data_IF_715862134545
#
_entry.id   IF_715862134545
#
_cell.length_a   1.000
_cell.length_b   1.000
_cell.length_c   1.000
_cell.angle_alpha   90.00
_cell.angle_beta   90.00
_cell.angle_gamma   90.00
#
_symmetry.space_group_name_H-M   'P 1'
#
loop_
_entity.id
_entity.type
_entity.pdbx_description
1 polymer ?
#
# COMPACT_ATOMS: atom_id res chain seq x y z
N UNK A 1 8.59 -14.83 -13.68
CA UNK A 1 7.27 -14.83 -13.81
C UNK A 1 6.67 -14.23 -12.33
N UNK A 2 5.94 -12.98 -12.95
CA UNK A 2 5.55 -12.30 -11.41
C UNK A 2 4.19 -13.11 -10.40
N UNK A 3 4.61 -12.86 -9.56
CA UNK A 3 3.63 -14.37 -8.30
C UNK A 3 3.36 -13.05 -6.83
N UNK A 4 1.91 -13.41 -6.79
CA UNK A 4 1.61 -12.43 -5.62
C UNK A 4 1.55 -13.66 -4.59
N UNK A 5 1.91 -13.46 -3.47
CA UNK A 5 1.87 -14.06 -2.19
C UNK A 5 1.42 -13.26 -0.92
N UNK A 6 1.03 -13.80 0.06
CA UNK A 6 0.49 -13.32 1.13
C UNK A 6 1.72 -12.93 2.17
N UNK A 7 2.32 -11.77 2.68
CA UNK A 7 3.68 -11.30 3.14
C UNK A 7 3.79 -12.33 4.65
N UNK A 8 4.80 -13.13 4.52
CA UNK A 8 5.64 -13.79 5.43
C UNK A 8 6.13 -13.18 6.43
N UNK A 9 5.97 -13.29 8.32
CA UNK A 9 6.64 -12.15 8.55
C UNK A 9 7.98 -12.63 9.16
N UNK A 10 8.52 -13.89 8.85
CA UNK A 10 10.43 -14.10 8.82
C UNK A 10 10.97 -13.95 7.20
N UNK A 11 10.12 -13.90 6.36
CA UNK A 11 10.55 -13.72 5.43
C UNK A 11 10.57 -12.79 4.51
N UNK A 12 9.67 -11.60 4.38
CA UNK A 12 9.10 -10.16 3.33
C UNK A 12 9.51 -9.09 4.24
N UNK A 13 9.47 -8.86 5.29
CA UNK A 13 9.75 -7.82 6.60
C UNK A 13 10.27 -6.47 6.21
N UNK A 14 11.92 -7.11 5.96
CA UNK A 14 12.81 -6.67 5.34
C UNK A 14 13.30 -5.93 3.99
N UNK A 15 12.66 -7.10 2.99
CA UNK A 15 12.59 -6.75 1.42
C UNK A 15 11.33 -5.74 1.47
N UNK A 16 10.18 -5.30 2.26
CA UNK A 16 9.15 -4.46 1.98
C UNK A 16 9.68 -2.91 2.78
N UNK A 17 10.70 -3.61 3.82
CA UNK A 17 11.21 -2.36 4.92
C UNK A 17 12.19 -1.27 3.64
N UNK A 18 12.83 -2.17 3.21
CA UNK A 18 14.05 -1.49 2.34
C UNK A 18 13.50 -1.02 0.58
N UNK A 19 12.15 -1.72 0.30
CA UNK A 19 11.42 -1.29 -1.10
C UNK A 19 10.83 0.05 -0.71
N UNK A 20 10.05 0.02 0.78
CA UNK A 20 9.48 1.18 1.43
C UNK A 20 10.56 2.27 1.44
N UNK A 21 11.50 2.36 1.67
CA UNK A 21 12.34 3.27 1.99
C UNK A 21 13.21 3.82 0.64
N UNK A 22 13.42 3.57 -0.31
CA UNK A 22 14.05 3.55 -1.71
C UNK A 22 12.86 4.42 -2.26
N UNK A 23 11.87 4.67 -2.19
CA UNK A 23 10.63 5.11 -2.32
C UNK A 23 9.88 6.58 -1.33
N UNK A 24 10.66 6.02 -0.70
CA UNK A 24 9.96 7.17 0.60
C UNK A 24 10.88 8.60 0.55
N UNK A 25 10.94 9.39 -0.25
CA UNK A 25 10.97 10.66 -0.83
C UNK A 25 10.98 11.96 0.27
N UNK A 26 11.56 12.49 -0.82
CA UNK A 26 11.37 14.15 0.09
C UNK A 26 9.62 14.68 -0.51
N UNK A 27 9.47 13.91 -0.85
CA UNK A 27 8.00 14.25 -1.41
C UNK A 27 6.90 13.95 -0.49
N UNK A 28 7.06 12.96 0.70
CA UNK A 28 6.40 13.04 2.24
C UNK A 28 6.84 13.31 3.34
N UNK A 29 8.61 13.59 3.27
CA UNK A 29 9.27 13.78 4.56
C UNK A 29 8.75 15.44 5.13
N UNK A 30 8.14 16.21 4.74
CA UNK A 30 7.77 17.48 4.54
C UNK A 30 6.73 17.44 6.15
N UNK A 31 5.98 16.62 5.83
CA UNK A 31 5.09 16.18 7.27
C UNK A 31 5.04 14.90 8.16
N UNK A 32 5.43 14.17 7.72
CA UNK A 32 5.57 12.66 8.12
C UNK A 32 7.18 12.48 8.52
N UNK A 33 7.67 12.26 9.69
CA UNK A 33 8.96 12.03 10.12
C UNK A 33 9.31 10.35 9.91
N UNK A 34 10.00 10.34 8.70
CA UNK A 34 9.72 8.41 8.58
C UNK A 34 10.86 7.84 10.12
N UNK A 35 9.96 6.47 10.06
CA UNK A 35 10.97 5.80 11.09
C UNK A 35 10.72 4.59 11.28
N UNK A 36 11.91 4.08 10.23
CA UNK A 36 11.92 2.83 9.66
C UNK A 36 12.06 1.42 10.54
N UNK A 37 12.16 1.48 12.00
CA UNK A 37 12.10 1.26 13.67
C UNK A 37 10.41 1.11 13.43
N UNK A 38 9.71 1.66 13.03
CA UNK A 38 7.85 1.69 13.60
C UNK A 38 7.34 1.25 11.94
N UNK A 39 8.17 1.30 11.01
CA UNK A 39 7.35 0.72 9.97
C UNK A 39 7.93 -0.87 9.71
N UNK A 40 8.88 -0.77 10.44
CA UNK A 40 9.12 -2.57 10.23
C UNK A 40 8.00 -2.89 11.20
N UNK A 41 8.09 -2.49 12.48
CA UNK A 41 7.15 -3.10 13.93
C UNK A 41 5.62 -3.45 13.23
N UNK A 42 5.50 -2.70 12.20
CA UNK A 42 4.01 -2.13 12.03
C UNK A 42 3.46 -3.53 10.56
N UNK A 43 4.75 -3.39 9.48
CA UNK A 43 4.85 -4.65 8.57
C UNK A 43 4.60 -6.06 9.67
N UNK A 44 5.75 -6.59 10.24
CA UNK A 44 5.70 -7.26 11.43
C UNK A 44 4.34 -7.71 11.88
N UNK A 45 3.84 -7.00 12.47
CA UNK A 45 2.44 -6.73 13.60
C UNK A 45 1.66 -7.18 11.74
N UNK A 46 1.10 -6.38 11.12
CA UNK A 46 0.16 -6.76 9.73
C UNK A 46 0.22 -8.77 9.26
N UNK A 47 1.95 -8.99 8.92
CA UNK A 47 2.03 -10.32 8.54
C UNK A 47 2.12 -11.24 9.53
N UNK A 48 1.92 -11.07 10.56
CA UNK A 48 1.60 -12.03 11.54
C UNK A 48 0.37 -11.59 11.77
N UNK A 49 -0.13 -11.07 11.92
CA UNK A 49 -2.07 -11.06 12.11
C UNK A 49 -2.76 -11.47 10.76
N UNK A 50 -2.18 -11.37 9.83
CA UNK A 50 -3.00 -11.90 8.45
C UNK A 50 -3.13 -13.59 8.38
N UNK A 51 -2.17 -14.30 9.35
CA UNK A 51 -1.80 -15.67 9.10
C UNK A 51 -3.09 -16.43 9.93
N UNK A 52 -3.43 -15.22 11.06
CA UNK A 52 -4.45 -15.84 12.15
C UNK A 52 -6.25 -15.39 11.67
N UNK A 53 -6.06 -14.25 11.55
CA UNK A 53 -7.38 -13.66 10.87
C UNK A 53 -7.32 -12.73 9.62
N UNK A 54 -6.93 -13.24 8.62
CA UNK A 54 -6.87 -12.94 6.99
C UNK A 54 -8.09 -11.67 6.68
N UNK A 55 -8.96 -11.26 7.40
CA UNK A 55 -10.27 -10.72 7.53
C UNK A 55 -9.92 -9.09 8.14
N UNK A 56 -8.94 -9.22 8.86
CA UNK A 56 -8.11 -8.08 9.65
C UNK A 56 -7.76 -7.47 8.79
N UNK A 57 -6.75 -7.50 8.35
CA UNK A 57 -5.48 -6.83 7.15
C UNK A 57 -5.00 -8.23 6.04
N UNK A 58 -5.16 -7.50 5.32
CA UNK A 58 -4.34 -7.92 3.97
C UNK A 58 -2.97 -7.41 3.58
N UNK A 59 -1.70 -7.78 3.61
CA UNK A 59 -0.84 -7.47 3.12
C UNK A 59 0.20 -8.15 1.96
N UNK A 60 0.27 -8.38 0.76
CA UNK A 60 0.78 -9.34 -0.07
C UNK A 60 2.11 -8.37 -0.69
N UNK A 61 2.91 -9.70 -1.38
CA UNK A 61 4.18 -9.31 -1.95
C UNK A 61 4.09 -9.88 -3.55
N UNK A 62 4.77 -9.17 -4.29
CA UNK A 62 4.88 -9.43 -5.51
C UNK A 62 6.52 -9.47 -5.61
N UNK A 63 6.65 -10.84 -6.64
CA UNK A 63 8.22 -11.26 -6.52
C UNK A 63 8.22 -11.54 -8.12
N UNK A 64 9.57 -11.49 -8.65
CA UNK A 64 9.51 -12.22 -10.32
C UNK A 64 10.68 -13.00 -9.74
N UNK A 65 9.72 -14.23 -9.66
CA UNK A 65 10.01 -15.80 -9.85
C UNK A 65 11.51 -16.35 -11.23
N UNK A 66 12.26 -16.34 -11.25
CA UNK A 66 13.16 -16.85 -12.26
C UNK A 66 13.43 -18.21 -12.17
N UNK A 67 12.72 -18.85 -13.46
CA UNK A 67 13.37 -20.73 -13.24
C UNK A 67 14.21 -21.07 -14.08
N UNK A 68 15.72 -21.38 -13.52
CA UNK A 68 16.88 -21.79 -14.34
C UNK A 68 16.32 -23.04 -15.07
N UNK A 69 17.12 -23.24 -16.10
CA UNK A 69 17.25 -24.96 -16.37
C UNK A 69 16.94 -26.25 -15.85
N UNK A 70 17.25 -26.15 -14.95
CA UNK A 70 16.57 -27.31 -13.57
C UNK A 70 16.18 -26.73 -12.62
N UNK A 71 15.27 -26.21 -13.14
CA UNK A 71 13.81 -25.56 -12.22
C UNK A 71 14.27 -24.60 -11.40
N UNK A 72 13.43 -24.70 -10.19
CA UNK A 72 13.67 -23.08 -9.31
C UNK A 72 14.74 -22.56 -9.13
N UNK A 73 15.51 -21.71 -9.33
CA UNK A 73 16.58 -21.22 -9.05
C UNK A 73 16.44 -19.85 -8.57
N UNK A 74 16.30 -19.18 -7.11
CA UNK A 74 15.64 -18.33 -6.90
C UNK A 74 16.28 -17.15 -6.60
N UNK A 75 16.51 -16.08 -7.40
CA UNK A 75 16.53 -14.71 -6.78
C UNK A 75 15.41 -14.07 -7.24
N UNK A 76 14.58 -13.78 -6.27
CA UNK A 76 13.24 -13.21 -6.40
C UNK A 76 13.27 -12.21 -5.78
N UNK A 77 13.28 -11.04 -7.00
CA UNK A 77 13.30 -9.75 -6.33
C UNK A 77 11.79 -9.75 -6.15
N UNK A 78 11.85 -8.73 -5.20
CA UNK A 78 10.78 -7.90 -4.56
C UNK A 78 10.48 -7.10 -5.57
N UNK A 79 9.05 -6.49 -6.83
CA UNK A 79 8.67 -5.69 -7.32
C UNK A 79 7.56 -4.63 -6.93
N UNK A 80 6.95 -5.08 -5.63
CA UNK A 80 6.07 -4.45 -4.82
C UNK A 80 5.14 -5.25 -3.84
N UNK A 81 4.58 -4.19 -3.04
CA UNK A 81 3.86 -4.80 -2.26
C UNK A 81 2.51 -4.24 -1.84
N UNK A 82 1.42 -4.45 -1.70
CA UNK A 82 -0.03 -3.87 -1.15
C UNK A 82 -0.33 -4.19 0.55
N UNK A 83 -1.07 -3.29 0.73
CA UNK A 83 -1.42 -3.06 2.31
C UNK A 83 -2.67 -2.55 2.56
N UNK A 84 -3.62 -3.79 2.85
CA UNK A 84 -5.02 -2.67 3.29
C UNK A 84 -5.72 -3.38 4.71
N UNK A 85 -6.63 -2.87 5.44
CA UNK A 85 -6.77 -2.77 6.40
C UNK A 85 -8.61 -2.56 6.38
N UNK A 86 -9.17 -2.83 7.38
CA UNK A 86 -10.57 -2.94 7.78
C UNK A 86 -11.16 -1.56 8.97
N UNK A 87 -12.61 -1.60 9.03
CA UNK A 87 -12.50 -0.56 9.98
C UNK A 87 -13.30 0.57 10.08
N UNK A 88 -12.49 1.42 8.89
CA UNK A 88 -12.70 2.45 8.25
C UNK A 88 -14.68 3.04 8.35
N UNK A 89 -15.05 4.23 9.15
CA UNK A 89 -16.54 4.63 8.86
C UNK A 89 -16.46 6.16 8.53
N UNK A 90 -17.66 6.51 8.23
CA UNK A 90 -17.47 7.85 8.11
C UNK A 90 -18.70 8.37 9.29
N UNK A 91 -18.56 9.28 9.78
CA UNK A 91 -19.66 9.84 10.16
C UNK A 91 -21.27 10.14 9.45
N UNK A 92 -21.50 10.05 8.36
CA UNK A 92 -22.53 10.01 7.77
C UNK A 92 -22.69 8.90 7.56
N UNK A 93 -22.81 7.24 7.41
CA UNK A 93 -22.52 6.09 6.91
C UNK A 93 -22.08 5.14 7.92
N UNK A 94 -23.00 4.04 8.07
CA UNK A 94 -22.56 2.49 9.19
C UNK A 94 -21.93 1.92 8.00
N UNK A 95 -21.50 2.16 6.86
CA UNK A 95 -20.80 0.99 6.25
C UNK A 95 -19.54 1.44 6.01
N UNK A 96 -19.16 0.05 6.21
CA UNK A 96 -17.74 0.17 6.46
C UNK A 96 -16.42 0.20 5.89
N UNK A 97 -15.39 0.82 5.55
CA UNK A 97 -14.32 1.39 4.49
C UNK A 97 -13.13 0.33 4.82
N UNK A 98 -12.97 -0.63 3.72
CA UNK A 98 -11.78 -0.76 3.71
C UNK A 98 -10.47 0.72 2.75
N UNK A 99 -9.12 0.47 4.12
CA UNK A 99 -8.57 1.66 3.38
C UNK A 99 -6.91 0.87 2.35
N UNK A 100 -6.41 1.17 1.33
CA UNK A 100 -5.23 1.29 1.25
C UNK A 100 -4.33 1.72 1.99
N UNK A 101 -3.39 1.40 2.78
CA UNK A 101 -2.28 1.75 3.42
C UNK A 101 -1.07 2.13 2.47
N UNK A 102 -0.83 0.86 1.68
CA UNK A 102 -0.25 1.14 0.68
C UNK A 102 -0.68 0.40 -0.56
N UNK A 103 0.16 1.32 -2.17
CA UNK A 103 -0.12 0.49 -3.08
C UNK A 103 1.49 1.01 -3.37
N UNK A 104 2.76 0.03 -3.33
CA UNK A 104 4.05 0.52 -3.25
C UNK A 104 4.73 -0.22 -4.54
N UNK A 105 5.41 0.29 -5.14
CA UNK A 105 6.29 -0.73 -6.88
C UNK A 105 7.18 -0.12 -6.51
N UNK A 106 8.79 -1.01 -7.50
CA UNK A 106 9.80 -0.66 -7.00
C UNK A 106 9.53 0.48 -8.44
N UNK A 107 10.57 1.50 -8.10
CA UNK A 107 10.53 2.87 -8.82
C UNK A 107 11.03 2.32 -10.19
N UNK A 108 12.64 1.55 -9.78
CA UNK A 108 13.06 1.18 -10.95
C UNK A 108 13.01 0.50 -12.11
N UNK A 109 11.57 -0.18 -12.27
CA UNK A 109 10.94 -0.72 -13.10
C UNK A 109 10.12 0.26 -14.01
N UNK A 110 9.76 -0.52 -15.32
CA UNK A 110 9.66 0.30 -16.41
C UNK A 110 8.09 0.50 -15.96
N UNK A 111 7.80 1.60 -16.70
CA UNK A 111 6.10 2.05 -16.50
C UNK A 111 5.27 1.16 -16.90
N UNK A 112 5.32 0.77 -18.14
CA UNK A 112 4.42 -0.31 -18.51
C UNK A 112 4.05 -1.51 -17.28
N UNK A 113 5.13 -2.11 -16.50
CA UNK A 113 5.46 -3.23 -15.20
C UNK A 113 4.70 -2.28 -13.91
N UNK A 114 5.36 -1.09 -13.71
CA UNK A 114 4.48 -0.30 -12.90
C UNK A 114 3.35 -0.21 -12.75
N UNK A 115 2.35 0.66 -13.85
CA UNK A 115 0.95 0.38 -13.96
C UNK A 115 0.66 -0.84 -13.87
N UNK A 116 0.83 -1.70 -14.59
CA UNK A 116 0.66 -3.51 -14.63
C UNK A 116 0.45 -3.88 -12.87
N UNK A 117 1.26 -3.17 -11.93
CA UNK A 117 1.46 -3.64 -10.68
C UNK A 117 0.22 -3.22 -10.09
N UNK A 118 0.19 -1.97 -10.23
CA UNK A 118 -0.73 -1.55 -9.62
C UNK A 118 -2.26 -1.65 -9.69
N UNK A 119 -2.54 -1.96 -11.11
CA UNK A 119 -3.52 -2.49 -11.68
C UNK A 119 -4.48 -3.75 -11.11
N UNK A 120 -3.08 -4.37 -10.82
CA UNK A 120 -2.83 -5.93 -9.41
C UNK A 120 -3.81 -5.92 -8.31
N UNK A 121 -2.64 -4.62 -7.98
CA UNK A 121 -2.52 -4.43 -6.40
C UNK A 121 -4.75 -3.70 -5.79
N UNK A 122 -4.74 -3.07 -7.06
CA UNK A 122 -6.21 -2.80 -6.43
C UNK A 122 -7.12 -3.72 -6.82
N UNK A 123 -7.07 -4.44 -8.07
CA UNK A 123 -8.19 -5.49 -8.19
C UNK A 123 -8.03 -7.08 -6.63
N UNK A 124 -6.72 -6.97 -6.02
CA UNK A 124 -6.59 -7.83 -5.25
C UNK A 124 -7.32 -6.67 -4.05
N UNK A 125 -7.47 -5.50 -3.97
CA UNK A 125 -7.81 -4.94 -2.86
C UNK A 125 -9.43 -5.10 -2.74
N UNK A 126 -10.02 -4.56 -4.16
CA UNK A 126 -11.33 -4.84 -4.57
C UNK A 126 -12.13 -6.87 -3.94
N UNK A 127 -11.08 -7.00 -4.75
CA UNK A 127 -11.17 -8.62 -4.49
C UNK A 127 -11.06 -9.19 -2.53
N UNK A 128 -10.00 -8.54 -1.90
CA UNK A 128 -10.41 -8.94 -0.86
C UNK A 128 -11.50 -8.31 0.17
N UNK A 129 -11.81 -7.23 -0.20
CA UNK A 129 -13.03 -6.04 0.45
C UNK A 129 -14.06 -6.71 0.10
N UNK A 130 -14.63 -7.57 -0.75
CA UNK A 130 -15.43 -8.04 -1.53
C UNK A 130 -15.73 -9.48 -0.62
N UNK A 131 -14.80 -10.13 -0.60
CA UNK A 131 -14.84 -11.49 0.07
C UNK A 131 -15.34 -11.36 1.53
N UNK A 132 -14.77 -10.07 2.22
CA UNK A 132 -15.17 -10.05 3.88
C UNK A 132 -16.31 -9.14 3.78
N UNK A 133 -17.11 -9.46 2.75
CA UNK A 133 -18.62 -7.74 2.82
C UNK A 133 -18.15 -6.68 3.50
N UNK A 134 -16.80 -6.22 2.43
CA UNK A 134 -16.61 -4.76 3.03
C UNK A 134 -17.24 -3.79 2.03
N UNK A 135 -18.38 -3.17 1.93
CA UNK A 135 -18.78 -2.53 0.86
C UNK A 135 -18.20 -1.49 -0.02
N UNK A 136 -17.11 -0.61 0.78
CA UNK A 136 -16.37 0.43 0.49
C UNK A 136 -15.02 -0.14 0.46
N UNK A 137 -14.67 0.42 -0.98
CA UNK A 137 -12.56 0.57 -0.94
C UNK A 137 -12.38 1.91 -1.32
N UNK A 138 -11.35 2.00 -0.48
CA UNK A 138 -10.95 3.52 -0.38
C UNK A 138 -9.36 3.58 -0.74
N UNK A 139 -9.03 4.35 -1.59
CA UNK A 139 -7.23 5.03 -1.73
C UNK A 139 -6.96 5.77 -2.32
N UNK A 140 -6.20 6.24 -1.31
CA UNK A 140 -5.15 7.73 -1.12
C UNK A 140 -3.86 7.77 -1.31
N UNK A 141 -3.17 8.90 -1.89
CA UNK A 141 -2.04 8.75 -2.24
C UNK A 141 -1.71 10.83 -1.56
N UNK A 142 -0.70 10.31 -1.02
CA UNK A 142 0.04 11.20 -0.16
C UNK A 142 1.44 11.73 -0.94
N UNK A 143 1.55 11.43 -1.62
CA UNK A 143 2.68 12.02 -2.86
C UNK A 143 2.23 13.29 -3.55
N UNK A 144 3.19 14.17 -3.98
CA UNK A 144 2.70 15.61 -4.71
C UNK A 144 2.50 14.84 -6.12
N UNK A 145 2.74 13.64 -6.98
CA UNK A 145 3.06 13.47 -8.15
C UNK A 145 1.56 12.64 -8.56
N UNK A 146 0.77 12.67 -7.51
CA UNK A 146 -0.74 11.72 -7.64
C UNK A 146 -1.44 11.64 -9.13
N UNK A 147 -1.31 12.23 -10.16
CA UNK A 147 -2.64 12.09 -10.76
C UNK A 147 -2.43 10.96 -11.69
N UNK A 148 -1.22 10.55 -12.18
CA UNK A 148 -1.07 8.93 -12.88
C UNK A 148 -1.86 7.86 -11.55
N UNK A 149 -1.44 8.11 -10.88
CA UNK A 149 -2.25 7.13 -9.43
C UNK A 149 -3.71 7.45 -9.74
N UNK A 150 -4.22 8.60 -9.40
CA UNK A 150 -5.66 8.85 -9.21
C UNK A 150 -6.00 8.66 -10.34
N UNK A 151 -5.57 8.45 -12.12
CA UNK A 151 -5.91 8.22 -13.19
C UNK A 151 -6.12 6.72 -13.26
N UNK A 152 -5.73 6.13 -13.10
CA UNK A 152 -5.40 4.50 -12.72
C UNK A 152 -7.06 4.11 -12.11
N UNK A 153 -7.27 5.18 -10.92
CA UNK A 153 -7.99 4.50 -10.27
C UNK A 153 -9.69 5.03 -10.57
N UNK A 154 -9.85 6.15 -11.33
CA UNK A 154 -10.87 6.91 -12.20
C UNK A 154 -11.48 5.87 -13.73
N UNK A 155 -10.42 5.41 -14.28
CA UNK A 155 -10.49 4.21 -15.07
C UNK A 155 -10.90 2.73 -14.75
N UNK A 156 -10.65 2.27 -13.01
CA UNK A 156 -11.27 1.52 -12.89
C UNK A 156 -12.35 1.36 -12.01
N UNK A 157 -12.77 2.83 -12.11
CA UNK A 157 -15.01 2.91 -11.81
C UNK A 157 -14.70 3.69 -10.39
N UNK A 158 -13.36 4.09 -9.91
CA UNK A 158 -13.54 4.89 -8.96
C UNK A 158 -13.75 6.05 -9.03
N UNK A 159 -14.71 6.69 -7.84
CA UNK A 159 -15.27 8.20 -7.79
C UNK A 159 -13.91 9.38 -7.04
N UNK A 160 -13.56 9.73 -7.71
CA UNK A 160 -11.75 10.45 -7.21
C UNK A 160 -12.08 11.69 -6.92
N UNK A 161 -12.82 12.08 -5.44
CA UNK A 161 -13.06 13.50 -4.98
C UNK A 161 -11.83 13.69 -3.86
N UNK A 162 -11.92 15.20 -3.55
CA UNK A 162 -11.13 15.40 -2.32
C UNK A 162 -9.41 15.60 -2.08
N UNK A 163 -9.05 15.96 -1.21
CA UNK A 163 -7.76 16.29 -1.48
C UNK A 163 -7.35 16.51 0.04
N UNK A 164 -6.39 15.66 0.16
CA UNK A 164 -5.74 16.12 1.37
C UNK A 164 -4.42 16.98 2.30
N UNK A 165 -5.29 17.30 3.00
CA UNK A 165 -4.21 19.05 3.87
C UNK A 165 -3.95 18.64 5.19
N UNK A 166 -2.89 18.53 5.49
CA UNK A 166 -1.97 18.51 6.34
C UNK A 166 -0.63 19.43 7.17
N UNK A 167 -1.17 19.77 8.54
CA UNK A 167 -0.39 21.13 8.86
C UNK A 167 0.13 20.28 10.62
N UNK A 168 1.84 20.02 10.76
CA UNK A 168 1.88 19.85 12.61
C UNK A 168 1.42 20.48 13.39
N UNK A 169 0.94 20.35 14.25
CA UNK A 169 0.02 21.35 14.84
C UNK A 169 0.78 22.26 15.81
N UNK A 170 2.19 21.99 16.03
CA UNK A 170 3.24 23.46 16.29
C UNK A 170 3.29 24.34 15.62
N UNK A 171 3.03 24.24 13.78
CA UNK A 171 3.15 24.96 12.96
C UNK A 171 1.71 25.59 12.77
N UNK A 172 0.90 25.14 13.43
CA UNK A 172 -0.39 25.68 13.13
C UNK A 172 -1.13 26.30 13.86
N UNK A 173 -0.16 26.08 15.31
CA UNK A 173 -0.75 26.81 16.50
C UNK A 173 -0.13 28.72 16.20
N UNK A 174 0.98 28.28 15.17
CA UNK A 174 1.15 29.90 14.77
C UNK A 174 0.59 30.81 13.65
N UNK A 175 -0.31 29.83 13.11
CA UNK A 175 -1.40 30.13 12.33
C UNK A 175 -2.62 30.84 12.89
N UNK A 176 -2.72 30.85 14.39
CA UNK A 176 -3.86 31.38 14.98
C UNK A 176 -3.93 32.56 15.26
N UNK A 177 -4.92 33.17 14.88
CA UNK A 177 -5.23 34.62 14.73
C UNK A 177 -5.33 34.90 16.44
N UNK A 178 -5.16 35.72 17.00
CA UNK A 178 -5.14 35.71 18.29
C UNK A 178 -7.17 36.45 18.67
#
# INVERSE_FOLDING_TARGET
MMEWTLAHPLQDVEDIVLLADQNYGPEVDGVLKRDRAVFRKNVTIASTVQLFDKGKEFLAVCRDIVFGDNGYTGTESLLGFCWFDRGGYTTYSNEEISNAKFHHVDLSLPVKTRVRLINQMIDQHILWAHTWGIPIVCSTSIRAEHDGFMKIHKKRGFTVNGSYAWIRTEEGRKCLTP
#
